data_IF_373209707878
#
_entry.id   IF_373209707878
#
_cell.length_a   1.000
_cell.length_b   1.000
_cell.length_c   1.000
_cell.angle_alpha   90.00
_cell.angle_beta   90.00
_cell.angle_gamma   90.00
#
_symmetry.space_group_name_H-M   'P 1'
#
loop_
_entity.id
_entity.type
_entity.pdbx_description
1 polymer ?
#
# COMPACT_ATOMS: atom_id res chain seq x y z
N UNK A 1 17.39 1.30 -12.04
CA UNK A 1 16.71 0.33 -10.59
C UNK A 1 15.85 -0.01 -11.18
N UNK A 2 15.45 -1.64 -10.90
CA UNK A 2 14.42 -2.37 -11.51
C UNK A 2 12.82 -1.40 -11.41
N UNK A 3 12.51 -2.04 -12.01
CA UNK A 3 11.31 -0.76 -11.98
C UNK A 3 10.20 -2.01 -11.11
N UNK A 4 10.40 -1.81 -9.98
CA UNK A 4 9.19 -2.85 -8.51
C UNK A 4 7.96 -2.28 -8.57
N UNK A 5 6.83 -2.58 -9.32
CA UNK A 5 5.74 -2.31 -9.23
C UNK A 5 4.88 -2.54 -7.33
N UNK A 6 4.52 -1.82 -7.06
CA UNK A 6 3.75 -2.12 -5.09
C UNK A 6 2.06 -2.09 -5.25
N UNK A 7 1.49 -3.06 -5.11
CA UNK A 7 0.14 -3.01 -4.18
C UNK A 7 -0.21 -2.98 -3.09
N UNK A 8 -0.62 -2.03 -2.70
CA UNK A 8 -0.54 -1.53 -1.29
C UNK A 8 -2.29 -1.60 -1.03
N UNK A 9 -2.62 -3.10 -0.39
CA UNK A 9 -4.08 -3.24 0.21
C UNK A 9 -4.23 -2.68 1.24
N UNK A 10 -5.14 -1.92 1.38
CA UNK A 10 -5.93 -0.85 2.52
C UNK A 10 -6.95 -1.68 3.25
N UNK A 11 -7.41 -1.10 4.40
CA UNK A 11 -8.47 -1.61 5.03
C UNK A 11 -9.64 -0.16 5.63
N UNK A 12 -10.27 -0.42 5.61
CA UNK A 12 -11.37 0.94 6.01
C UNK A 12 -11.14 1.25 7.14
N UNK A 13 -10.82 2.68 7.51
CA UNK A 13 -10.76 3.13 8.79
C UNK A 13 -11.91 3.17 9.60
N UNK A 14 -11.99 2.23 10.83
CA UNK A 14 -12.93 2.45 11.46
C UNK A 14 -13.58 1.52 12.06
N UNK A 15 -13.48 0.20 11.30
CA UNK A 15 -14.15 -0.86 11.45
C UNK A 15 -13.76 -2.31 12.16
N UNK A 16 -13.06 -2.05 13.33
CA UNK A 16 -11.93 -2.61 13.64
C UNK A 16 -13.30 -4.00 14.34
N UNK A 17 -13.68 -5.48 13.40
CA UNK A 17 -14.18 -6.49 13.90
C UNK A 17 -15.34 -6.78 12.66
N UNK A 18 -15.50 -6.56 11.69
CA UNK A 18 -16.53 -6.75 10.83
C UNK A 18 -15.69 -7.20 9.19
N UNK A 19 -15.72 -8.10 8.67
CA UNK A 19 -15.22 -8.38 7.68
C UNK A 19 -14.71 -7.66 6.73
N UNK A 20 -13.57 -7.84 6.47
CA UNK A 20 -12.66 -6.38 6.17
C UNK A 20 -13.04 -6.27 4.54
N UNK A 21 -13.39 -5.96 3.57
CA UNK A 21 -13.88 -5.54 2.42
C UNK A 21 -12.47 -5.11 1.89
N UNK A 22 -11.82 -5.54 1.38
CA UNK A 22 -10.12 -5.19 0.93
C UNK A 22 -10.60 -4.18 -0.02
N UNK A 23 -10.49 -3.03 0.23
CA UNK A 23 -10.73 -1.85 -0.98
C UNK A 23 -9.20 -2.06 -1.64
N UNK A 24 -10.04 -1.74 -3.07
CA UNK A 24 -9.13 -2.22 -4.42
C UNK A 24 -7.44 -1.46 -4.28
N UNK A 25 -6.48 -2.50 -4.49
CA UNK A 25 -5.49 -2.15 -4.30
C UNK A 25 -4.76 -1.07 -4.88
N UNK A 26 -3.95 -0.36 -3.78
CA UNK A 26 -3.01 0.96 -4.28
C UNK A 26 -2.40 0.74 -5.19
N UNK A 27 -2.31 0.74 -6.52
CA UNK A 27 -1.18 0.59 -7.64
C UNK A 27 0.30 1.64 -7.23
N UNK A 28 1.06 1.45 -7.30
CA UNK A 28 2.60 2.66 -6.49
C UNK A 28 3.58 1.70 -7.50
N UNK A 29 4.32 3.09 -7.49
CA UNK A 29 6.02 2.78 -8.01
C UNK A 29 7.20 2.69 -7.22
N UNK A 30 6.57 3.13 -5.89
CA UNK A 30 7.44 3.21 -4.90
C UNK A 30 6.77 2.80 -3.37
N UNK A 31 7.31 2.26 -2.19
CA UNK A 31 7.02 2.42 -0.94
C UNK A 31 8.33 2.95 -0.12
N UNK A 32 8.18 4.21 1.06
CA UNK A 32 8.99 4.05 1.91
C UNK A 32 8.32 3.62 3.50
N UNK A 33 9.11 2.98 3.83
CA UNK A 33 9.00 2.46 5.21
C UNK A 33 9.13 3.34 6.55
N UNK A 34 8.25 3.91 7.40
CA UNK A 34 8.41 4.87 8.51
C UNK A 34 8.48 3.97 9.68
N UNK A 35 8.14 4.09 10.90
CA UNK A 35 7.64 3.86 12.18
C UNK A 35 6.12 3.97 12.25
N UNK A 36 6.13 5.22 11.90
CA UNK A 36 4.01 5.12 12.11
C UNK A 36 3.35 4.78 11.35
N UNK A 37 4.22 4.35 9.74
CA UNK A 37 3.22 3.85 8.41
C UNK A 37 3.82 4.18 7.56
N UNK A 38 3.58 4.32 6.17
CA UNK A 38 4.25 3.93 4.63
C UNK A 38 4.29 5.16 4.13
N UNK A 39 5.05 6.02 3.12
CA UNK A 39 4.50 6.52 2.16
C UNK A 39 4.58 6.17 0.80
N UNK A 40 3.75 6.05 0.16
CA UNK A 40 3.20 5.47 -1.38
C UNK A 40 3.38 6.24 -2.30
N UNK A 41 4.30 6.07 -3.41
CA UNK A 41 4.51 6.80 -4.46
C UNK A 41 3.76 6.32 -5.40
N UNK A 42 2.91 6.91 -6.55
CA UNK A 42 1.91 6.73 -7.53
C UNK A 42 1.98 7.94 -8.47
N UNK A 43 2.03 7.52 -9.62
CA UNK A 43 1.50 8.60 -11.12
C UNK A 43 1.77 9.80 -11.12
N UNK A 44 0.31 10.35 -9.65
CA UNK A 44 0.20 11.43 -9.43
C UNK A 44 0.56 12.41 -8.32
N UNK A 45 1.50 11.29 -7.00
CA UNK A 45 1.69 12.22 -5.89
C UNK A 45 2.15 11.07 -4.94
N UNK A 46 2.64 11.43 -3.97
CA UNK A 46 2.65 10.66 -2.65
C UNK A 46 1.85 10.66 -2.09
N UNK A 47 1.21 9.37 -0.99
CA UNK A 47 -0.02 9.57 -0.19
C UNK A 47 0.96 9.18 1.29
N UNK A 48 0.49 9.01 2.53
CA UNK A 48 1.03 8.64 3.61
C UNK A 48 -0.30 7.39 4.03
N UNK A 49 -0.06 6.19 4.32
CA UNK A 49 -0.93 5.47 4.82
C UNK A 49 -0.23 4.90 5.87
N UNK A 50 -0.91 5.26 7.61
CA UNK A 50 -0.62 4.67 8.67
C UNK A 50 -0.80 3.09 8.65
N UNK A 51 -0.22 2.38 9.61
CA UNK A 51 -0.23 0.65 9.35
C UNK A 51 -1.57 0.00 9.50
N UNK A 52 -2.32 0.92 10.76
CA UNK A 52 -3.20 0.33 10.47
C UNK A 52 -4.52 0.18 9.90
N UNK A 53 -4.30 0.95 9.14
CA UNK A 53 -4.85 1.52 7.54
C UNK A 53 -4.39 0.04 5.97
N UNK A 54 -3.46 -0.41 6.50
CA UNK A 54 -2.71 -1.14 5.82
C UNK A 54 -2.78 -2.88 6.19
N UNK A 55 -3.33 -3.77 4.74
CA UNK A 55 -3.64 -5.17 5.29
C UNK A 55 -2.22 -5.78 4.43
N UNK A 56 -1.78 -5.42 3.57
CA UNK A 56 -0.46 -5.89 2.73
C UNK A 56 0.33 -4.99 1.65
N UNK A 57 1.33 -5.48 1.75
CA UNK A 57 1.79 -4.82 0.54
C UNK A 57 2.24 -6.10 -0.63
N UNK A 58 1.99 -5.69 -1.59
CA UNK A 58 2.56 -7.10 -2.54
C UNK A 58 3.89 -6.15 -3.08
N UNK A 59 5.02 -6.70 -3.82
CA UNK A 59 5.68 -5.51 -4.36
C UNK A 59 5.86 -6.83 -6.02
N UNK A 60 5.82 -6.70 -6.86
CA UNK A 60 5.60 -7.20 -8.35
C UNK A 60 7.30 -6.53 -8.84
N UNK A 61 7.87 -7.72 -9.23
CA UNK A 61 9.00 -7.37 -10.06
C UNK A 61 8.83 -7.98 -11.31
N UNK A 62 8.45 -6.76 -12.27
CA UNK A 62 8.72 -6.68 -13.08
C UNK A 62 10.20 -7.44 -14.22
N UNK A 63 10.21 -8.97 -14.20
CA UNK A 63 11.31 -9.62 -14.63
C UNK A 63 11.53 -10.52 -14.42
N UNK A 64 10.48 -11.57 -14.75
CA UNK A 64 10.24 -13.16 -14.99
C UNK A 64 10.09 -13.20 -15.99
#
# INVERSE_FOLDING_TARGET
MPDNEYDVYLVPTGKRGEEQNIVSPVAATDVDFYETGIWVRRKGGRNFFPYEQIRTIREHHSGQ
#
